data_IF_704853634807
#
_entry.id   IF_704853634807
#
_cell.length_a   1.000
_cell.length_b   1.000
_cell.length_c   1.000
_cell.angle_alpha   90.00
_cell.angle_beta   90.00
_cell.angle_gamma   90.00
#
_symmetry.space_group_name_H-M   'P 1'
#
loop_
_entity.id
_entity.type
_entity.pdbx_description
1 polymer ?
#
# COMPACT_ATOMS: atom_id res chain seq x y z
N UNK A 1 -7.65 0.87 11.26
CA UNK A 1 -8.63 1.29 10.71
C UNK A 1 -10.08 0.28 11.02
N UNK A 2 -9.78 -1.01 10.93
CA UNK A 2 -10.91 -2.26 11.25
C UNK A 2 -11.36 -2.53 12.88
N UNK A 3 -10.59 -2.00 13.85
CA UNK A 3 -10.75 -2.05 14.82
C UNK A 3 -12.00 -0.86 15.49
N UNK A 4 -11.90 0.22 14.55
CA UNK A 4 -12.40 1.61 14.74
C UNK A 4 -13.90 1.22 13.55
N UNK A 5 -13.97 0.52 13.14
CA UNK A 5 -14.96 0.08 12.46
C UNK A 5 -16.15 -1.52 12.79
N UNK A 6 -14.93 -1.98 13.63
CA UNK A 6 -16.28 -2.75 15.02
C UNK A 6 -16.60 -1.89 15.88
N UNK A 7 -15.55 -0.94 16.73
CA UNK A 7 -16.73 0.05 17.35
C UNK A 7 -17.69 0.61 16.97
N UNK A 8 -17.85 0.82 15.38
CA UNK A 8 -19.38 1.53 15.27
C UNK A 8 -20.41 0.49 15.07
N UNK A 9 -19.81 -1.06 14.38
CA UNK A 9 -20.77 -1.91 14.90
C UNK A 9 -21.28 -2.37 16.14
N UNK A 10 -20.37 -2.38 17.21
CA UNK A 10 -20.56 -2.48 18.27
C UNK A 10 -21.79 -1.41 19.34
N UNK A 11 -21.69 -0.22 18.43
CA UNK A 11 -22.23 0.83 18.40
C UNK A 11 -24.06 1.28 17.80
N UNK A 12 -23.82 -0.05 17.51
CA UNK A 12 -25.67 -0.01 16.47
C UNK A 12 -25.53 0.94 15.05
N UNK A 13 -24.44 0.92 14.37
CA UNK A 13 -23.85 1.76 13.51
C UNK A 13 -24.11 1.36 12.28
N UNK A 14 -24.17 -0.32 12.03
CA UNK A 14 -24.62 -0.91 11.07
C UNK A 14 -25.69 -0.76 10.42
N UNK A 15 -25.84 -0.54 9.06
CA UNK A 15 -27.58 -0.42 8.51
C UNK A 15 -28.16 -1.67 8.65
N UNK A 16 -29.53 -1.82 7.86
CA UNK A 16 -29.69 -3.16 7.71
C UNK A 16 -29.64 -4.24 6.87
N UNK A 17 -28.36 -3.50 5.99
CA UNK A 17 -27.80 -4.38 5.09
C UNK A 17 -26.87 -4.67 5.21
N UNK A 18 -25.88 -4.80 6.54
CA UNK A 18 -25.10 -4.78 7.06
C UNK A 18 -23.73 -4.20 6.54
N UNK A 19 -23.64 -3.08 6.18
CA UNK A 19 -22.68 -2.78 5.39
C UNK A 19 -20.89 -3.06 6.39
N UNK A 20 -21.56 -2.28 7.58
CA UNK A 20 -19.83 -2.50 8.07
C UNK A 20 -19.41 -3.83 8.77
N UNK A 21 -19.97 -4.66 9.02
CA UNK A 21 -20.14 -6.18 9.00
C UNK A 21 -19.40 -7.01 7.35
N UNK A 22 -20.29 -6.49 6.71
CA UNK A 22 -19.56 -6.82 5.37
C UNK A 22 -17.98 -6.61 5.05
N UNK A 23 -17.52 -5.11 5.55
CA UNK A 23 -16.23 -4.60 5.14
C UNK A 23 -15.27 -5.67 6.01
N UNK A 24 -15.57 -5.73 7.40
CA UNK A 24 -15.13 -6.07 8.63
C UNK A 24 -14.72 -7.84 7.81
N UNK A 25 -15.96 -8.97 6.86
CA UNK A 25 -15.87 -9.95 6.74
C UNK A 25 -15.02 -10.14 5.55
N UNK A 26 -15.29 -9.11 4.70
CA UNK A 26 -14.15 -8.94 3.20
C UNK A 26 -12.98 -9.27 3.92
N UNK A 27 -12.54 -8.38 4.41
CA UNK A 27 -11.06 -7.81 5.44
C UNK A 27 -10.63 -9.22 5.78
N UNK A 28 -11.20 -9.76 6.61
CA UNK A 28 -10.95 -10.98 7.13
C UNK A 28 -10.33 -12.44 6.18
N UNK A 29 -11.31 -12.54 5.37
CA UNK A 29 -10.99 -13.59 4.50
C UNK A 29 -9.94 -13.19 3.67
N UNK A 30 -9.75 -11.69 3.09
CA UNK A 30 -8.59 -11.21 2.19
C UNK A 30 -7.17 -11.26 3.05
N UNK A 31 -7.52 -11.56 4.63
CA UNK A 31 -6.12 -11.27 5.32
C UNK A 31 -5.78 -12.86 5.10
N UNK A 32 -6.41 -14.04 5.19
CA UNK A 32 -6.56 -15.22 5.36
C UNK A 32 -6.04 -15.62 4.12
N UNK A 33 -6.55 -15.47 3.06
CA UNK A 33 -6.20 -15.71 1.49
C UNK A 33 -4.90 -15.30 1.79
N UNK A 34 -4.19 -14.13 1.95
CA UNK A 34 -2.68 -14.06 2.09
C UNK A 34 -2.17 -14.82 2.97
N UNK A 35 -2.39 -14.62 4.19
CA UNK A 35 -1.89 -15.34 5.00
C UNK A 35 -1.45 -17.32 4.59
N UNK A 36 -2.40 -17.97 4.27
CA UNK A 36 -2.73 -19.39 3.61
C UNK A 36 -2.16 -19.42 2.24
N UNK A 37 -1.53 -17.94 1.48
CA UNK A 37 -1.22 -18.77 0.12
C UNK A 37 -2.43 -18.73 -0.66
N UNK A 38 -3.42 -19.02 -0.14
CA UNK A 38 -4.51 -19.44 -1.06
C UNK A 38 -5.08 -18.79 -2.44
N UNK A 39 -4.89 -17.14 -2.30
CA UNK A 39 -5.28 -16.57 -2.96
C UNK A 39 -3.70 -15.36 -2.81
N UNK A 40 -2.58 -15.44 -2.89
CA UNK A 40 -1.45 -14.58 -2.88
C UNK A 40 -1.67 -12.88 -3.75
N UNK A 41 -0.55 -12.08 -3.13
CA UNK A 41 -1.25 -10.88 -3.84
C UNK A 41 -0.50 -10.80 -5.50
N UNK A 42 -1.64 -9.79 -6.04
CA UNK A 42 -0.99 -9.94 -7.26
C UNK A 42 0.58 -9.51 -7.30
N UNK A 43 1.61 -10.10 -8.39
CA UNK A 43 3.04 -10.50 -8.38
C UNK A 43 2.87 -9.87 -10.37
N UNK A 44 4.26 -9.51 -10.91
CA UNK A 44 4.61 -9.03 -11.72
C UNK A 44 4.73 -10.63 -13.02
N UNK A 45 4.65 -10.70 -14.12
CA UNK A 45 4.58 -12.01 -14.22
C UNK A 45 6.11 -11.61 -14.79
N UNK A 46 6.96 -13.27 -14.67
CA UNK A 46 8.60 -13.53 -14.84
C UNK A 46 8.80 -12.63 -16.03
N UNK A 47 8.05 -12.42 -17.26
CA UNK A 47 8.72 -12.19 -18.40
C UNK A 47 8.30 -10.40 -18.78
N UNK A 48 7.40 -9.87 -17.50
CA UNK A 48 7.41 -8.67 -17.40
C UNK A 48 8.02 -7.28 -18.15
N UNK A 49 8.02 -6.49 -18.93
CA UNK A 49 9.43 -5.89 -19.36
C UNK A 49 8.98 -4.39 -18.77
N UNK A 50 10.31 -3.99 -18.60
CA UNK A 50 10.28 -2.56 -18.12
C UNK A 50 11.10 -1.57 -18.43
N UNK A 51 10.93 -0.62 -18.42
CA UNK A 51 11.67 1.01 -19.74
C UNK A 51 12.94 0.82 -19.18
N UNK A 52 13.57 0.63 -17.86
CA UNK A 52 14.62 0.67 -17.23
C UNK A 52 14.32 -0.71 -16.20
N UNK A 53 16.08 -0.87 -16.13
CA UNK A 53 15.95 -1.58 -14.57
C UNK A 53 17.00 -1.16 -13.69
N UNK A 54 17.00 -1.02 -12.81
CA UNK A 54 18.42 -0.57 -11.80
C UNK A 54 17.90 -1.86 -10.37
N UNK A 55 18.94 -1.66 -10.11
CA UNK A 55 19.42 -2.61 -8.94
C UNK A 55 20.23 -1.79 -7.80
N UNK A 56 19.86 -1.48 -6.66
CA UNK A 56 20.17 -0.82 -5.40
C UNK A 56 21.25 -1.98 -4.43
N UNK A 57 22.07 -2.03 -4.40
CA UNK A 57 22.93 -2.71 -3.36
C UNK A 57 22.80 -1.98 -2.12
N UNK A 58 21.61 -2.17 -1.23
CA UNK A 58 21.37 -1.88 0.39
C UNK A 58 22.78 -1.80 1.47
N UNK A 59 23.80 -2.62 1.12
CA UNK A 59 24.79 -2.37 2.17
C UNK A 59 25.48 -1.37 1.84
N UNK A 60 25.45 -0.76 0.34
CA UNK A 60 26.54 0.54 0.33
C UNK A 60 25.44 1.60 0.98
N UNK A 61 24.20 1.64 1.13
CA UNK A 61 23.84 2.61 1.94
C UNK A 61 24.07 2.73 3.36
N UNK A 62 25.30 3.39 3.73
CA UNK A 62 25.79 3.06 5.40
C UNK A 62 25.23 4.31 5.75
N UNK A 63 25.02 5.50 5.47
CA UNK A 63 24.38 6.24 6.04
C UNK A 63 22.57 7.03 5.73
N UNK A 64 22.30 8.04 6.49
CA UNK A 64 20.90 8.33 6.82
C UNK A 64 20.54 9.20 5.41
N UNK A 65 19.73 8.95 4.05
CA UNK A 65 19.65 9.89 3.03
C UNK A 65 18.28 11.21 3.23
N UNK A 66 18.28 12.59 3.21
CA UNK A 66 17.45 13.28 3.17
C UNK A 66 17.60 13.55 1.90
N UNK A 67 16.46 13.81 1.10
CA UNK A 67 16.07 15.18 0.00
C UNK A 67 15.95 16.29 0.61
N UNK A 68 16.99 16.81 -0.49
CA UNK A 68 17.07 18.66 -0.49
C UNK A 68 16.09 19.04 -0.76
N UNK A 69 14.99 19.94 -0.01
CA UNK A 69 13.64 20.96 -0.65
C UNK A 69 14.04 21.47 -1.99
N UNK A 70 15.58 22.25 -2.11
CA UNK A 70 15.97 23.41 -2.94
C UNK A 70 16.18 22.68 -4.10
N UNK A 71 15.60 21.29 -4.67
CA UNK A 71 15.68 20.43 -5.96
C UNK A 71 14.87 21.34 -6.77
N UNK A 72 15.81 22.00 -7.65
CA UNK A 72 15.23 22.04 -9.27
C UNK A 72 14.04 21.21 -9.98
N UNK A 73 13.21 21.28 -9.99
CA UNK A 73 12.08 20.66 -10.79
C UNK A 73 11.43 21.74 -11.71
N UNK A 74 11.30 21.41 -13.19
CA UNK A 74 10.39 22.09 -14.07
C UNK A 74 9.12 22.01 -13.64
N UNK A 75 8.35 21.33 -12.95
CA UNK A 75 7.49 21.31 -12.43
C UNK A 75 7.57 21.78 -10.91
N UNK A 76 7.02 23.01 -10.08
CA UNK A 76 7.32 23.14 -8.74
C UNK A 76 6.05 22.14 -7.81
N UNK A 77 5.10 21.27 -8.25
CA UNK A 77 4.69 20.56 -7.55
C UNK A 77 5.21 19.64 -7.14
N UNK A 78 5.99 18.89 -8.67
CA UNK A 78 7.31 17.68 -8.31
C UNK A 78 8.81 18.03 -7.63
N UNK A 79 8.84 18.93 -6.74
CA UNK A 79 9.90 18.84 -6.05
C UNK A 79 10.44 18.05 -4.99
N UNK A 80 8.85 17.56 -4.30
CA UNK A 80 9.48 16.30 -3.34
C UNK A 80 9.06 15.11 -4.26
N UNK A 81 8.90 14.97 -5.51
CA UNK A 81 8.85 13.52 -6.00
C UNK A 81 9.88 13.02 -7.50
N UNK A 82 10.34 12.09 -7.53
CA UNK A 82 11.12 11.34 -8.63
C UNK A 82 10.43 11.73 -10.17
N UNK A 83 9.29 12.13 -9.99
CA UNK A 83 8.30 12.32 -11.53
C UNK A 83 9.10 13.60 -12.24
N UNK A 84 9.68 13.24 -13.15
CA UNK A 84 10.06 14.06 -14.52
C UNK A 84 9.16 14.40 -15.36
#
# INVERSE_FOLDING_TARGET
AKSRIQIMIDRGMDNDKQVLAGLVAKANQRIDEIRTGKKPPLQPDANAKYSAEFVVDLDQIVEPMIADPDVHNDDPSKRYTHDT
#
